data_IF_077064500623
#
_entry.id   IF_077064500623
#
_cell.length_a   1.000
_cell.length_b   1.000
_cell.length_c   1.000
_cell.angle_alpha   90.00
_cell.angle_beta   90.00
_cell.angle_gamma   90.00
#
_symmetry.space_group_name_H-M   'P 1'
#
loop_
_entity.id
_entity.type
_entity.pdbx_description
1 polymer ?
#
# COMPACT_ATOMS: atom_id res chain seq x y z
N UNK A 1 -44.38 23.67 84.47
CA UNK A 1 -44.23 24.13 83.27
C UNK A 1 -43.11 24.23 82.77
N UNK A 2 -43.23 22.77 81.50
CA UNK A 2 -41.52 22.49 80.69
C UNK A 2 -41.81 22.62 79.59
N UNK A 3 -41.48 23.21 79.02
CA UNK A 3 -41.34 23.61 76.83
C UNK A 3 -40.30 22.77 76.57
N UNK A 4 -40.91 22.04 75.61
CA UNK A 4 -39.80 20.79 74.97
C UNK A 4 -39.80 21.45 73.63
N UNK A 5 -38.89 21.85 73.36
CA UNK A 5 -38.06 22.41 72.31
C UNK A 5 -37.71 21.21 71.41
N UNK A 6 -38.52 21.31 69.95
CA UNK A 6 -38.00 20.54 69.22
C UNK A 6 -37.54 20.20 68.00
N UNK A 7 -36.29 20.29 67.90
CA UNK A 7 -34.98 20.31 66.63
C UNK A 7 -35.25 19.25 65.31
N UNK A 8 -35.80 20.15 64.55
CA UNK A 8 -35.73 20.12 62.99
C UNK A 8 -34.74 19.57 61.87
N UNK A 9 -34.05 18.18 62.03
CA UNK A 9 -33.19 18.40 61.70
C UNK A 9 -33.73 18.76 59.25
N UNK A 10 -33.01 19.33 58.99
CA UNK A 10 -33.49 19.09 57.42
C UNK A 10 -31.86 18.47 57.07
N UNK A 11 -32.02 17.38 56.25
CA UNK A 11 -31.28 16.40 55.68
C UNK A 11 -31.42 16.90 54.09
N UNK A 12 -30.50 17.57 53.93
CA UNK A 12 -30.09 17.83 52.87
C UNK A 12 -29.17 16.95 51.41
N UNK A 13 -30.19 16.05 51.18
CA UNK A 13 -29.95 15.54 50.07
C UNK A 13 -29.01 15.75 48.51
N UNK A 14 -27.38 15.77 48.99
CA UNK A 14 -26.72 16.24 47.67
C UNK A 14 -27.00 15.13 46.41
N UNK A 15 -28.24 15.38 45.52
CA UNK A 15 -27.58 14.28 44.04
C UNK A 15 -26.32 14.61 43.48
N UNK A 16 -25.62 13.11 43.30
CA UNK A 16 -24.40 13.54 42.18
C UNK A 16 -24.94 14.01 40.58
N UNK A 17 -24.54 14.88 40.26
CA UNK A 17 -24.77 15.37 39.30
C UNK A 17 -23.61 14.51 38.48
N UNK A 18 -24.07 13.57 37.84
CA UNK A 18 -23.51 12.78 36.69
C UNK A 18 -23.16 13.27 35.15
N UNK A 19 -22.06 14.27 35.00
CA UNK A 19 -22.01 14.74 33.56
C UNK A 19 -22.10 13.44 32.82
N UNK A 20 -23.09 12.75 31.65
CA UNK A 20 -23.18 12.58 31.18
C UNK A 20 -22.11 12.96 29.76
N UNK A 21 -20.81 13.01 29.40
CA UNK A 21 -20.33 13.08 28.21
C UNK A 21 -20.47 12.15 27.06
N UNK A 22 -21.92 12.92 26.82
CA UNK A 22 -22.36 12.63 25.34
C UNK A 22 -21.16 12.43 24.52
N UNK A 23 -20.46 11.33 24.29
CA UNK A 23 -19.34 11.75 22.88
C UNK A 23 -19.94 11.56 21.87
N UNK A 24 -20.51 12.48 21.31
CA UNK A 24 -21.18 12.49 19.95
C UNK A 24 -20.40 11.31 19.08
N UNK A 25 -21.40 10.74 18.12
CA UNK A 25 -20.82 9.64 17.58
C UNK A 25 -19.32 10.17 16.32
N UNK A 26 -18.16 9.99 16.41
CA UNK A 26 -17.18 10.17 15.34
C UNK A 26 -18.12 10.24 13.82
N UNK A 27 -17.55 11.36 13.38
CA UNK A 27 -18.46 11.39 12.08
C UNK A 27 -17.39 9.72 11.19
N UNK A 28 -18.50 9.31 10.60
CA UNK A 28 -18.01 7.97 9.66
C UNK A 28 -16.40 8.38 8.96
N UNK A 29 -15.96 7.48 9.15
CA UNK A 29 -14.62 7.52 8.09
C UNK A 29 -14.86 7.73 6.30
N UNK A 30 -13.80 8.43 6.60
CA UNK A 30 -14.26 8.55 4.84
C UNK A 30 -13.38 7.77 4.10
N UNK A 31 -13.52 7.03 3.31
CA UNK A 31 -12.71 6.37 2.57
C UNK A 31 -12.44 6.83 1.03
N UNK A 32 -11.03 6.96 1.19
CA UNK A 32 -10.28 7.18 -0.28
C UNK A 32 -9.68 6.30 -0.73
N UNK A 33 -9.60 6.21 -2.27
CA UNK A 33 -8.48 6.14 -3.26
C UNK A 33 -7.62 7.05 -3.29
N UNK A 34 -6.29 6.62 -3.27
CA UNK A 34 -5.11 7.15 -3.41
C UNK A 34 -4.58 6.59 -4.34
N UNK A 35 -4.15 7.85 -5.70
CA UNK A 35 -3.28 7.14 -6.92
C UNK A 35 -2.12 8.41 -6.99
N UNK A 36 -1.38 7.52 -7.21
CA UNK A 36 0.47 8.16 -7.52
C UNK A 36 0.18 8.86 -8.99
N UNK A 37 0.84 10.09 -9.11
CA UNK A 37 0.60 10.59 -10.51
C UNK A 37 2.11 10.65 -11.07
N UNK A 38 3.10 9.76 -11.01
CA UNK A 38 3.87 10.08 -11.24
C UNK A 38 5.35 10.77 -12.55
N UNK A 39 4.15 11.59 -13.60
CA UNK A 39 4.91 12.19 -14.02
C UNK A 39 4.83 13.78 -14.11
N UNK A 40 3.11 13.74 -13.33
CA UNK A 40 3.00 15.09 -12.56
C UNK A 40 3.15 15.44 -11.40
N UNK A 41 3.94 14.28 -11.06
CA UNK A 41 4.58 14.17 -9.03
C UNK A 41 3.26 14.94 -8.51
N UNK A 42 1.77 14.46 -8.50
CA UNK A 42 1.31 14.41 -7.71
C UNK A 42 0.10 13.28 -6.94
N UNK A 43 -0.21 13.36 -6.28
CA UNK A 43 -1.38 12.01 -5.28
C UNK A 43 -2.76 12.74 -5.47
N UNK A 44 -3.56 11.69 -6.51
CA UNK A 44 -4.68 11.46 -6.37
C UNK A 44 -5.42 10.92 -4.75
N UNK A 45 -6.72 12.31 -4.58
CA UNK A 45 -7.14 11.72 -3.58
C UNK A 45 -8.60 11.63 -3.59
N UNK A 46 -9.23 10.25 -3.92
CA UNK A 46 -10.67 10.43 -4.78
C UNK A 46 -11.78 10.22 -3.22
N UNK A 47 -12.38 10.17 -2.74
CA UNK A 47 -13.34 10.05 -2.07
C UNK A 47 -14.48 9.16 -2.44
N UNK A 48 -14.56 7.88 -1.96
CA UNK A 48 -14.99 6.66 -2.92
C UNK A 48 -16.65 6.62 -2.72
N UNK A 49 -17.24 7.08 -2.01
CA UNK A 49 -18.63 7.49 -1.96
C UNK A 49 -18.81 8.86 -2.96
N UNK A 50 -17.99 9.54 -2.93
CA UNK A 50 -18.47 11.18 -3.85
C UNK A 50 -16.86 11.35 -4.79
N UNK A 51 -16.64 10.39 -5.50
CA UNK A 51 -15.57 10.25 -6.81
C UNK A 51 -15.77 11.94 -7.55
N UNK A 52 -16.36 12.66 -8.01
CA UNK A 52 -16.44 13.85 -8.51
C UNK A 52 -16.01 14.92 -7.55
N UNK A 53 -15.64 14.50 -5.95
CA UNK A 53 -14.87 16.01 -5.32
C UNK A 53 -13.48 15.92 -5.10
N UNK A 54 -12.90 14.48 -5.48
CA UNK A 54 -11.17 14.27 -5.57
C UNK A 54 -10.87 15.67 -6.06
N UNK A 55 -9.65 15.37 -5.63
CA UNK A 55 -8.24 16.22 -5.99
C UNK A 55 -6.95 15.65 -6.15
N UNK A 56 -5.88 16.71 -6.28
CA UNK A 56 -4.69 16.32 -6.48
C UNK A 56 -3.66 17.07 -5.27
N UNK A 57 -2.94 16.34 -4.78
CA UNK A 57 -2.08 16.74 -3.78
C UNK A 57 -0.14 17.12 -4.60
N UNK A 58 -0.15 18.39 -4.88
CA UNK A 58 1.55 18.81 -5.35
C UNK A 58 2.16 17.52 -4.11
N UNK A 59 3.09 16.81 -4.67
CA UNK A 59 4.19 16.86 -3.77
C UNK A 59 5.54 17.15 -3.87
N UNK A 60 5.76 17.75 -4.60
CA UNK A 60 6.85 18.77 -4.81
C UNK A 60 8.22 18.17 -5.49
N UNK A 61 9.49 18.63 -4.98
CA UNK A 61 10.79 17.98 -5.58
C UNK A 61 11.61 18.67 -6.58
N UNK A 62 12.63 18.82 -6.88
CA UNK A 62 13.40 18.94 -7.72
C UNK A 62 13.74 18.03 -8.81
N UNK A 63 13.38 16.93 -8.99
CA UNK A 63 13.68 15.71 -10.39
C UNK A 63 12.56 14.45 -9.55
N UNK A 64 11.02 14.77 -9.25
CA UNK A 64 10.22 13.76 -8.35
C UNK A 64 10.00 12.93 -9.32
N UNK A 65 10.31 11.44 -9.12
CA UNK A 65 9.45 10.48 -9.81
C UNK A 65 9.06 9.51 -8.63
N UNK A 66 7.92 9.75 -8.69
CA UNK A 66 6.72 9.58 -6.94
C UNK A 66 6.18 7.96 -7.79
N UNK A 67 6.99 7.40 -6.55
CA UNK A 67 6.50 5.55 -7.05
C UNK A 67 6.10 5.16 -5.49
N UNK A 68 5.12 4.25 -5.65
CA UNK A 68 4.77 3.65 -4.27
C UNK A 68 3.96 4.97 -3.20
N UNK A 69 2.87 4.44 -3.31
CA UNK A 69 2.28 4.80 -1.87
C UNK A 69 1.74 3.81 -0.96
N UNK A 70 1.65 4.11 0.59
CA UNK A 70 1.16 4.07 1.51
C UNK A 70 0.42 4.48 2.16
N UNK A 71 -0.58 4.52 2.81
CA UNK A 71 -1.50 5.33 3.92
C UNK A 71 -1.75 4.80 4.79
N UNK A 72 -2.24 5.44 6.03
CA UNK A 72 -2.71 5.04 7.61
C UNK A 72 -3.41 6.10 8.43
N UNK A 73 -4.59 6.02 8.30
CA UNK A 73 -5.70 7.09 8.45
C UNK A 73 -5.30 8.03 7.92
N UNK A 74 -5.25 9.35 8.51
CA UNK A 74 -5.05 10.43 7.22
C UNK A 74 -3.62 10.74 6.79
N UNK A 75 -2.73 10.59 6.88
CA UNK A 75 -1.18 10.15 6.39
C UNK A 75 -0.82 9.22 5.63
N UNK A 76 -0.70 9.64 4.11
CA UNK A 76 0.14 9.11 3.58
C UNK A 76 1.61 9.17 3.42
N UNK A 77 2.34 7.86 2.96
CA UNK A 77 3.78 8.51 2.47
C UNK A 77 4.13 7.95 1.29
N UNK A 78 4.65 8.70 0.69
CA UNK A 78 5.02 8.74 -1.12
C UNK A 78 7.14 8.53 -0.99
N UNK A 79 7.16 7.79 -1.50
CA UNK A 79 8.50 7.67 -1.94
C UNK A 79 8.96 8.63 -3.06
N UNK A 80 9.60 9.50 -3.14
CA UNK A 80 10.00 10.05 -4.40
C UNK A 80 11.66 9.86 -5.04
N UNK A 81 11.54 8.64 -5.25
CA UNK A 81 12.51 7.97 -6.35
C UNK A 81 13.84 8.66 -6.13
N UNK A 82 14.31 9.52 -7.60
CA UNK A 82 15.62 10.27 -7.71
C UNK A 82 15.73 11.41 -7.05
N UNK A 83 14.56 11.92 -5.95
CA UNK A 83 14.74 13.21 -5.35
C UNK A 83 15.35 12.38 -3.73
N UNK A 84 15.65 11.33 -3.69
CA UNK A 84 16.07 10.40 -2.76
C UNK A 84 15.37 10.80 -1.66
N UNK A 85 13.90 11.29 -1.08
CA UNK A 85 13.08 11.54 -0.34
C UNK A 85 11.81 10.46 -0.10
N UNK A 86 11.59 11.06 0.59
CA UNK A 86 9.56 10.28 1.07
C UNK A 86 9.37 11.79 1.78
N UNK A 87 7.29 11.78 0.74
CA UNK A 87 7.06 12.99 1.17
C UNK A 87 5.61 12.38 2.07
N UNK A 88 5.50 12.88 3.24
CA UNK A 88 4.99 13.34 4.34
C UNK A 88 3.46 14.06 3.79
N UNK A 89 2.38 13.21 3.29
CA UNK A 89 1.16 13.61 3.64
C UNK A 89 0.23 13.68 4.16
N UNK A 90 -0.82 14.76 4.93
CA UNK A 90 -1.81 15.33 5.63
C UNK A 90 -3.02 15.09 3.96
N UNK A 91 -3.62 13.93 4.04
CA UNK A 91 -5.05 13.64 3.55
C UNK A 91 -6.10 14.90 3.48
N UNK A 92 -6.30 14.93 5.11
CA UNK A 92 -7.61 15.67 5.50
C UNK A 92 -6.66 17.38 5.32
N UNK A 93 -6.18 17.66 5.48
CA UNK A 93 -5.38 19.20 5.28
C UNK A 93 -4.81 19.01 3.86
N UNK A 94 -5.00 18.18 2.85
CA UNK A 94 -4.75 18.20 1.26
C UNK A 94 -3.47 18.76 0.96
N UNK A 95 -2.29 18.43 2.25
CA UNK A 95 -0.51 19.15 1.35
C UNK A 95 0.26 17.94 2.04
N UNK A 96 1.46 18.09 1.20
CA UNK A 96 2.70 17.83 1.83
C UNK A 96 3.38 18.84 3.55
N UNK A 97 3.06 18.07 4.38
CA UNK A 97 3.66 18.69 5.64
C UNK A 97 4.88 17.88 6.08
N UNK A 98 5.71 17.13 5.60
CA UNK A 98 7.29 17.31 5.43
C UNK A 98 7.94 16.53 4.60
N UNK A 99 8.76 16.78 3.89
CA UNK A 99 9.99 15.98 3.24
C UNK A 99 11.12 15.64 3.91
N UNK A 100 11.16 14.04 4.30
CA UNK A 100 12.31 13.59 4.87
C UNK A 100 13.45 13.00 3.81
N UNK A 101 14.29 13.16 3.51
CA UNK A 101 15.71 12.60 3.15
C UNK A 101 16.01 11.33 3.01
N UNK A 102 16.50 10.65 2.52
CA UNK A 102 16.60 9.21 2.25
C UNK A 102 18.26 9.25 1.99
N UNK A 103 18.85 8.27 2.12
CA UNK A 103 20.32 8.32 1.66
C UNK A 103 20.63 8.63 0.12
N UNK A 104 21.53 9.74 0.06
CA UNK A 104 21.96 10.33 -1.16
C UNK A 104 22.31 8.50 -2.22
N UNK A 105 21.66 8.82 -3.58
CA UNK A 105 21.24 7.80 -4.74
C UNK A 105 20.44 6.71 -4.21
N UNK A 106 19.31 6.34 -3.42
CA UNK A 106 18.64 5.79 -2.80
C UNK A 106 17.67 5.15 -4.15
N UNK A 107 17.22 6.25 -4.91
CA UNK A 107 16.00 5.82 -6.20
C UNK A 107 14.81 5.42 -4.74
N UNK A 108 14.54 6.00 -3.95
CA UNK A 108 13.40 5.14 -3.38
C UNK A 108 11.82 4.93 -4.06
N UNK A 109 11.45 3.54 -4.00
CA UNK A 109 10.52 2.91 -4.10
C UNK A 109 9.61 2.46 -3.14
N UNK A 110 9.16 1.38 -3.20
CA UNK A 110 8.25 0.71 -1.96
C UNK A 110 8.35 1.26 -0.44
N UNK A 111 7.38 1.25 0.21
CA UNK A 111 6.87 2.09 1.40
C UNK A 111 6.03 0.88 2.11
N UNK A 112 6.27 0.68 3.26
CA UNK A 112 5.15 0.33 4.00
C UNK A 112 4.96 1.05 6.12
N UNK A 113 4.11 1.54 5.70
CA UNK A 113 3.70 2.07 7.48
C UNK A 113 3.43 0.83 8.62
N UNK A 114 4.62 0.81 9.50
CA UNK A 114 4.51 -0.03 10.48
C UNK A 114 3.27 0.12 11.86
N UNK A 115 3.75 1.65 12.38
CA UNK A 115 2.46 2.10 13.07
C UNK A 115 2.28 3.44 12.91
N UNK A 116 2.13 4.00 13.73
CA UNK A 116 1.60 5.62 13.75
C UNK A 116 2.58 6.64 13.84
N UNK A 117 4.02 6.41 13.57
CA UNK A 117 5.33 6.91 13.34
C UNK A 117 6.75 5.97 12.58
N UNK A 118 6.16 5.04 11.73
CA UNK A 118 7.19 4.54 11.76
C UNK A 118 6.60 4.09 10.67
N UNK A 119 7.86 4.14 9.62
CA UNK A 119 7.32 3.21 8.38
C UNK A 119 9.15 2.87 7.78
N UNK A 120 9.21 2.16 6.74
CA UNK A 120 10.05 1.53 5.72
C UNK A 120 10.06 2.21 4.19
N UNK A 121 10.94 2.22 3.77
CA UNK A 121 11.62 2.93 2.32
C UNK A 121 12.50 2.34 1.70
N UNK A 122 12.21 1.30 0.50
CA UNK A 122 13.28 0.74 0.08
C UNK A 122 13.88 1.35 -0.85
N UNK A 123 14.97 1.00 -0.50
CA UNK A 123 16.01 2.04 -1.85
C UNK A 123 17.05 0.91 -2.48
N UNK A 124 16.03 1.17 -3.79
CA UNK A 124 17.39 -0.16 -4.69
C UNK A 124 18.44 -0.18 -4.99
N UNK A 125 19.18 0.85 -5.15
CA UNK A 125 20.27 1.43 -5.67
C UNK A 125 21.22 1.11 -4.77
N UNK A 126 20.75 1.24 -3.62
CA UNK A 126 22.03 0.91 -2.59
C UNK A 126 21.26 -0.59 -1.85
N UNK A 127 20.78 -1.19 -2.04
CA UNK A 127 20.59 -2.65 -1.50
C UNK A 127 20.21 -2.50 0.01
N UNK A 128 19.40 -1.55 0.48
CA UNK A 128 19.10 -1.13 1.65
C UNK A 128 17.47 -0.67 1.70
N UNK A 129 17.06 -0.95 3.09
CA UNK A 129 15.64 -0.31 3.12
C UNK A 129 15.64 0.72 4.52
N UNK A 130 15.24 1.68 4.35
CA UNK A 130 15.71 2.97 5.51
C UNK A 130 14.15 2.68 6.27
N UNK A 131 14.27 3.05 7.91
CA UNK A 131 12.94 3.07 8.69
C UNK A 131 12.92 4.57 8.71
N UNK A 132 12.33 4.84 8.68
CA UNK A 132 11.93 6.51 9.06
C UNK A 132 10.82 6.55 10.14
N UNK A 133 11.12 7.74 10.83
CA UNK A 133 10.06 8.39 11.81
C UNK A 133 9.97 9.53 11.19
N UNK A 134 8.55 9.14 10.56
CA UNK A 134 7.51 10.31 9.67
C UNK A 134 7.27 11.44 10.53
N UNK A 135 7.21 11.18 12.07
CA UNK A 135 6.50 12.42 12.82
C UNK A 135 8.04 12.76 12.90
N UNK A 136 9.21 12.63 13.55
CA UNK A 136 10.00 13.05 14.05
C UNK A 136 10.92 13.65 12.58
N UNK A 137 11.46 12.96 11.77
CA UNK A 137 12.45 12.53 10.70
C UNK A 137 13.26 12.40 10.26
N UNK A 138 13.56 11.15 11.67
CA UNK A 138 14.89 10.58 12.04
C UNK A 138 14.31 9.38 11.15
N UNK A 139 16.20 9.00 10.56
CA UNK A 139 16.39 7.66 9.84
C UNK A 139 17.15 6.64 10.19
N UNK A 140 16.99 5.32 9.78
CA UNK A 140 17.88 4.69 9.99
C UNK A 140 18.28 3.40 8.87
N UNK A 141 18.85 3.18 8.49
CA UNK A 141 19.22 2.11 7.15
C UNK A 141 19.35 0.75 7.85
N UNK A 142 18.93 -0.62 6.96
CA UNK A 142 19.40 -1.67 7.42
C UNK A 142 19.88 -2.35 6.05
N UNK A 143 20.52 -3.02 5.78
CA UNK A 143 20.98 -3.82 4.08
C UNK A 143 20.24 -4.89 4.41
N UNK A 144 19.74 -5.10 3.02
CA UNK A 144 19.41 -6.31 2.41
C UNK A 144 19.72 -6.49 1.14
N UNK A 145 18.48 -7.17 0.41
CA UNK A 145 19.05 -8.00 -0.60
C UNK A 145 19.05 -6.88 -1.39
N UNK A 146 19.27 -7.50 -3.15
CA UNK A 146 19.81 -6.82 -4.15
C UNK A 146 18.41 -6.01 -4.73
N UNK A 147 18.77 -4.88 -5.12
CA UNK A 147 17.61 -4.67 -5.66
C UNK A 147 15.57 -4.30 -5.25
N UNK A 148 16.21 -3.94 -3.77
CA UNK A 148 14.88 -4.34 -3.18
C UNK A 148 13.44 -3.10 -3.69
N UNK A 149 12.47 -3.86 -4.26
CA UNK A 149 11.05 -2.47 -4.66
C UNK A 149 9.82 -2.37 -3.68
N UNK A 150 9.51 -3.81 -3.49
CA UNK A 150 8.04 -3.54 -2.55
C UNK A 150 8.93 -3.87 -0.96
N UNK A 151 7.63 -3.18 -0.36
CA UNK A 151 8.23 -3.28 1.23
C UNK A 151 6.11 -3.60 1.53
N UNK A 152 6.07 -4.67 2.78
CA UNK A 152 4.90 -5.07 3.40
C UNK A 152 5.04 -4.96 4.84
N UNK A 153 4.37 -4.84 5.98
CA UNK A 153 4.17 -4.78 6.98
C UNK A 153 3.01 -5.93 7.65
N UNK A 154 3.14 -7.39 7.99
CA UNK A 154 2.32 -7.84 8.37
C UNK A 154 2.82 -8.72 9.80
N UNK A 155 1.89 -9.52 10.55
CA UNK A 155 2.49 -10.37 11.38
C UNK A 155 3.49 -9.44 12.08
N UNK A 156 3.98 -8.77 12.83
CA UNK A 156 4.72 -7.76 13.40
C UNK A 156 6.26 -7.51 12.91
N UNK A 157 6.51 -8.17 11.49
CA UNK A 157 7.27 -7.75 10.84
C UNK A 157 7.54 -7.42 9.50
N UNK A 158 8.58 -6.67 8.63
CA UNK A 158 8.49 -6.15 7.52
C UNK A 158 9.16 -7.29 6.86
N UNK A 159 8.75 -7.55 5.57
CA UNK A 159 8.82 -8.09 4.52
C UNK A 159 9.38 -7.30 3.74
N UNK A 160 10.65 -7.66 3.06
CA UNK A 160 11.08 -6.64 1.64
C UNK A 160 11.70 -7.16 0.67
N UNK A 161 10.12 -7.12 -0.40
CA UNK A 161 10.64 -7.64 -1.43
C UNK A 161 11.77 -7.47 -2.61
N UNK A 162 13.13 -8.64 -2.92
CA UNK A 162 14.37 -8.73 -3.11
C UNK A 162 14.44 -8.83 -4.99
N UNK A 163 14.15 -7.64 -5.53
CA UNK A 163 13.44 -7.83 -7.05
C UNK A 163 15.01 -8.72 -7.44
N UNK A 164 16.45 -8.80 -7.05
CA UNK A 164 17.24 -9.30 -7.90
C UNK A 164 17.75 -8.75 -8.94
N UNK A 165 17.54 -7.63 -9.15
CA UNK A 165 17.92 -6.99 -10.30
C UNK A 165 19.18 -5.68 -10.84
N UNK A 166 19.77 -6.68 -12.36
CA UNK A 166 21.50 -5.98 -12.44
C UNK A 166 20.82 -5.04 -13.80
N UNK A 167 21.33 -3.87 -13.94
CA UNK A 167 20.91 -3.15 -15.07
C UNK A 167 19.25 -3.53 -15.33
N UNK A 168 18.27 -3.32 -14.40
CA UNK A 168 17.05 -3.59 -14.79
C UNK A 168 16.43 -4.94 -15.13
N UNK A 169 17.40 -5.81 -15.48
CA UNK A 169 17.33 -7.27 -15.91
C UNK A 169 16.92 -7.86 -14.44
N UNK A 170 16.52 -9.51 -14.38
CA UNK A 170 16.30 -10.41 -13.27
C UNK A 170 18.05 -11.26 -13.32
N UNK A 171 18.97 -11.06 -12.42
CA UNK A 171 19.94 -11.65 -12.28
C UNK A 171 19.66 -13.20 -11.70
N UNK A 172 19.08 -13.49 -11.23
CA UNK A 172 18.07 -14.90 -10.99
C UNK A 172 17.22 -14.73 -10.21
N UNK A 173 16.61 -15.81 -9.07
CA UNK A 173 15.39 -15.75 -8.51
C UNK A 173 15.66 -14.77 -7.29
N UNK A 174 14.09 -14.33 -6.73
CA UNK A 174 14.17 -13.25 -5.88
C UNK A 174 14.01 -13.76 -4.40
N UNK A 175 14.06 -13.44 -3.69
CA UNK A 175 13.92 -13.39 -1.95
C UNK A 175 12.97 -12.11 -1.23
N UNK A 176 12.53 -12.82 -0.27
CA UNK A 176 12.11 -12.36 0.31
C UNK A 176 13.44 -11.69 2.10
N UNK A 177 13.61 -10.17 2.18
CA UNK A 177 14.25 -10.40 3.76
C UNK A 177 13.38 -10.05 4.70
N UNK A 178 13.22 -10.56 5.51
CA UNK A 178 12.89 -10.13 6.95
C UNK A 178 13.49 -9.47 8.29
N UNK A 179 12.75 -8.04 8.28
CA UNK A 179 13.45 -7.19 9.34
C UNK A 179 12.26 -7.13 10.74
N UNK A 180 12.74 -7.46 11.68
CA UNK A 180 12.36 -6.63 13.07
C UNK A 180 12.29 -5.32 13.59
N UNK A 181 11.46 -4.89 12.96
CA UNK A 181 10.48 -3.36 13.80
C UNK A 181 11.45 -2.79 14.71
N UNK A 182 10.83 -3.70 15.55
CA UNK A 182 11.69 -3.23 17.23
C UNK A 182 12.63 -3.18 17.35
N UNK A 183 13.65 -3.65 16.52
CA UNK A 183 15.06 -3.68 16.56
C UNK A 183 15.96 -3.21 15.60
N UNK A 184 14.69 -3.19 14.46
CA UNK A 184 15.02 -2.51 13.20
C UNK A 184 16.77 -3.07 12.66
N UNK A 185 16.30 -4.50 12.53
CA UNK A 185 17.72 -5.38 12.39
C UNK A 185 16.82 -6.87 11.62
N UNK A 186 17.78 -7.73 10.75
CA UNK A 186 17.30 -9.31 10.41
C UNK A 186 16.42 -9.55 11.51
N UNK A 187 15.44 -10.14 11.03
CA UNK A 187 14.58 -11.31 11.95
C UNK A 187 15.43 -12.09 12.50
N UNK A 188 15.15 -12.51 13.86
CA UNK A 188 15.82 -13.42 14.30
C UNK A 188 15.24 -14.83 14.24
N UNK A 189 16.10 -15.99 13.49
CA UNK A 189 15.57 -17.14 12.95
C UNK A 189 15.82 -17.41 11.43
N UNK A 190 14.71 -17.30 10.71
CA UNK A 190 14.25 -17.45 9.31
C UNK A 190 14.28 -16.24 9.13
N UNK A 191 15.21 -15.03 8.36
CA UNK A 191 15.79 -13.84 7.97
C UNK A 191 15.79 -13.37 6.38
N UNK A 192 15.63 -14.79 5.26
CA UNK A 192 15.33 -14.72 4.11
C UNK A 192 14.41 -16.06 3.71
N UNK A 193 13.46 -15.78 3.11
CA UNK A 193 12.83 -16.55 2.55
C UNK A 193 12.76 -16.36 0.47
N UNK A 194 13.47 -17.68 0.32
CA UNK A 194 13.27 -17.76 -1.36
C UNK A 194 12.66 -18.05 -1.99
N UNK A 195 12.27 -17.26 -3.36
CA UNK A 195 11.46 -17.10 -4.29
C UNK A 195 11.83 -17.86 -5.59
N UNK A 196 12.00 -19.12 -5.79
CA UNK A 196 12.25 -20.08 -6.88
C UNK A 196 11.27 -19.43 -8.41
N UNK A 197 12.15 -19.15 -8.95
CA UNK A 197 11.77 -18.46 -10.05
C UNK A 197 12.69 -17.45 -11.13
N UNK A 198 11.28 -16.60 -12.03
CA UNK A 198 12.61 -15.46 -12.63
C UNK A 198 13.04 -14.67 -12.54
N UNK A 199 12.27 -13.86 -10.97
CA UNK A 199 13.14 -13.14 -10.21
C UNK A 199 11.96 -11.37 -10.54
N UNK A 200 12.96 -10.67 -10.13
CA UNK A 200 12.12 -9.70 -9.93
C UNK A 200 10.41 -9.56 -9.60
N UNK A 201 11.13 -9.83 -8.09
CA UNK A 201 9.63 -9.72 -6.93
C UNK A 201 9.68 -8.14 -6.42
N UNK A 202 8.39 -7.68 -7.12
CA UNK A 202 7.87 -6.12 -6.64
C UNK A 202 7.12 -5.94 -5.88
N UNK A 203 5.86 -6.20 -5.67
CA UNK A 203 4.53 -6.15 -5.20
C UNK A 203 3.93 -7.56 -4.41
N UNK A 204 3.57 -6.96 -3.03
CA UNK A 204 2.81 -8.18 -2.36
C UNK A 204 1.31 -7.33 -1.53
N UNK A 205 0.50 -8.48 -1.02
CA UNK A 205 -0.52 -7.86 -0.18
C UNK A 205 -1.01 -9.33 0.40
N UNK A 206 -1.87 -8.98 1.41
CA UNK A 206 -2.03 -10.20 2.28
C UNK A 206 -3.04 -10.54 2.37
N UNK A 207 -3.05 -11.80 1.89
CA UNK A 207 -4.60 -12.60 1.67
C UNK A 207 -6.11 -12.57 3.01
N UNK A 208 -7.15 -12.85 3.11
CA UNK A 208 -7.83 -13.17 3.80
C UNK A 208 -7.67 -14.07 4.83
N UNK A 209 -7.13 -15.22 3.99
CA UNK A 209 -6.53 -16.28 4.98
C UNK A 209 -4.77 -16.19 5.47
N UNK A 210 -4.44 -14.31 5.11
CA UNK A 210 -3.20 -14.78 6.21
C UNK A 210 -1.96 -14.91 5.27
N UNK A 211 -1.91 -15.47 4.67
CA UNK A 211 -0.90 -15.57 3.31
C UNK A 211 -0.44 -14.66 3.09
N UNK A 212 0.59 -14.12 2.71
CA UNK A 212 1.75 -13.30 1.58
C UNK A 212 2.31 -13.72 0.18
N UNK A 213 0.70 -13.20 -0.65
CA UNK A 213 0.89 -13.34 -1.87
C UNK A 213 1.87 -12.21 -2.45
N UNK A 214 2.74 -12.71 -3.45
CA UNK A 214 4.47 -12.00 -3.50
C UNK A 214 3.90 -11.80 -5.17
N UNK A 215 3.95 -10.74 -6.40
CA UNK A 215 4.31 -11.14 -7.55
C UNK A 215 6.13 -10.93 -7.91
N UNK A 216 6.38 -11.91 -8.96
CA UNK A 216 7.40 -11.54 -9.69
C UNK A 216 7.14 -11.30 -10.85
N UNK A 217 7.84 -10.13 -11.57
CA UNK A 217 7.06 -10.20 -13.11
C UNK A 217 8.40 -10.85 -14.15
N UNK A 218 9.23 -10.61 -13.88
CA UNK A 218 10.22 -11.76 -14.17
C UNK A 218 11.00 -11.02 -15.49
N UNK A 219 11.24 -10.74 -16.94
CA UNK A 219 12.09 -9.96 -17.24
C UNK A 219 11.15 -8.59 -18.67
N UNK A 220 10.07 -8.50 -18.03
CA UNK A 220 8.83 -8.19 -18.62
C UNK A 220 8.78 -8.26 -20.36
N UNK A 221 9.49 -9.36 -20.53
CA UNK A 221 9.06 -9.58 -22.32
C UNK A 221 9.07 -11.31 -22.30
N UNK A 222 9.56 -12.25 -22.05
CA UNK A 222 8.93 -13.56 -21.44
C UNK A 222 7.77 -13.96 -21.40
N UNK A 223 6.73 -13.71 -20.75
CA UNK A 223 5.52 -14.28 -20.31
C UNK A 223 5.89 -14.82 -19.17
N UNK A 224 7.00 -14.60 -17.89
CA UNK A 224 7.37 -14.72 -17.06
C UNK A 224 6.76 -14.62 -15.64
N UNK A 225 6.00 -13.97 -15.76
CA UNK A 225 4.91 -13.70 -14.29
C UNK A 225 4.30 -14.90 -13.94
N UNK A 226 4.77 -14.69 -12.50
CA UNK A 226 4.39 -15.53 -11.55
C UNK A 226 4.09 -14.89 -10.16
N UNK A 227 3.45 -15.38 -9.40
CA UNK A 227 2.72 -15.81 -8.14
C UNK A 227 3.07 -16.73 -7.02
N UNK A 228 4.07 -16.30 -6.02
CA UNK A 228 4.50 -16.74 -4.47
C UNK A 228 3.59 -16.37 -3.67
N UNK A 229 3.29 -17.63 -3.15
CA UNK A 229 2.40 -18.01 -1.57
C UNK A 229 3.41 -18.11 -0.76
N UNK A 230 3.13 -17.15 0.36
CA UNK A 230 4.27 -17.46 1.29
C UNK A 230 3.75 -17.21 3.00
N UNK A 231 4.39 -17.87 3.77
CA UNK A 231 3.93 -17.95 5.04
C UNK A 231 4.28 -17.26 5.61
N UNK A 232 3.96 -15.79 6.65
CA UNK A 232 4.51 -15.01 7.23
C UNK A 232 5.12 -15.00 8.01
N UNK A 233 4.24 -16.32 9.21
CA UNK A 233 4.82 -17.22 10.19
C UNK A 233 6.14 -18.04 10.14
N UNK A 234 5.48 -18.91 9.51
CA UNK A 234 6.65 -20.10 9.11
C UNK A 234 7.67 -19.45 8.34
N UNK A 235 7.59 -18.33 7.75
CA UNK A 235 8.79 -17.80 6.60
C UNK A 235 8.96 -18.15 5.75
N UNK A 236 8.07 -18.92 4.55
CA UNK A 236 8.84 -19.94 3.72
C UNK A 236 7.59 -20.16 2.81
N UNK A 237 8.33 -19.97 1.42
CA UNK A 237 7.28 -19.99 0.39
C UNK A 237 6.25 -21.54 0.08
N UNK A 238 5.04 -21.24 0.35
CA UNK A 238 4.26 -22.53 0.47
C UNK A 238 3.72 -22.87 -1.12
N UNK A 239 3.63 -22.58 -1.73
CA UNK A 239 2.90 -22.70 -3.30
C UNK A 239 3.68 -21.86 -4.19
N UNK A 240 3.45 -21.59 -5.21
CA UNK A 240 3.47 -20.50 -6.69
C UNK A 240 3.14 -21.03 -8.03
N UNK A 241 2.89 -20.17 -8.45
CA UNK A 241 1.61 -20.22 -10.22
C UNK A 241 2.52 -19.45 -10.78
N UNK A 242 2.44 -19.83 -11.85
CA UNK A 242 2.81 -19.26 -13.53
C UNK A 242 1.46 -19.07 -14.08
N UNK A 243 1.49 -18.85 -15.17
CA UNK A 243 0.23 -18.01 -15.87
C UNK A 243 -0.13 -16.66 -15.87
N UNK A 244 0.45 -15.92 -15.71
CA UNK A 244 0.38 -14.55 -15.41
C UNK A 244 0.84 -13.57 -16.35
N UNK A 245 1.79 -14.01 -17.10
CA UNK A 245 2.14 -13.26 -18.68
C UNK A 245 3.22 -12.36 -18.53
N UNK A 246 3.16 -11.62 -19.22
CA UNK A 246 4.37 -10.44 -19.02
C UNK A 246 3.77 -9.16 -18.68
N UNK A 247 4.50 -9.05 -17.26
CA UNK A 247 4.47 -7.72 -16.80
C UNK A 247 3.49 -7.63 -15.84
N UNK A 248 3.32 -8.29 -15.41
CA UNK A 248 2.06 -8.50 -13.51
C UNK A 248 2.55 -7.65 -12.72
N UNK A 249 1.74 -6.60 -12.48
CA UNK A 249 2.17 -5.57 -11.34
C UNK A 249 1.81 -5.64 -9.91
N UNK A 250 0.93 -4.21 -9.54
CA UNK A 250 0.36 -4.57 -8.19
C UNK A 250 -0.81 -5.68 -8.15
N UNK A 251 -0.91 -6.19 -7.11
CA UNK A 251 -1.94 -7.01 -6.15
C UNK A 251 -3.19 -6.37 -5.02
N UNK A 252 -4.27 -6.65 -5.08
CA UNK A 252 -5.20 -6.53 -4.45
C UNK A 252 -5.84 -7.19 -3.66
N UNK A 253 -5.76 -8.04 -2.57
CA UNK A 253 -6.34 -9.16 -1.77
C UNK A 253 -8.17 -8.73 -1.42
N UNK A 254 -8.86 -9.03 -1.76
CA UNK A 254 -10.81 -8.31 -1.28
C UNK A 254 -10.86 -9.36 0.11
N UNK A 255 -11.87 -9.11 0.99
CA UNK A 255 -12.02 -9.47 2.02
C UNK A 255 -12.76 -10.72 1.71
N UNK A 256 -12.89 -11.59 0.62
CA UNK A 256 -13.11 -12.90 0.62
C UNK A 256 -12.22 -13.73 -0.33
N UNK A 257 -11.92 -14.14 -1.12
CA UNK A 257 -11.16 -15.15 -1.92
C UNK A 257 -10.59 -15.12 -2.79
N UNK A 258 -10.82 -13.63 -3.32
CA UNK A 258 -10.42 -13.18 -4.39
C UNK A 258 -8.78 -12.33 -4.13
N UNK A 259 -8.12 -11.92 -5.10
CA UNK A 259 -6.96 -11.72 -5.33
C UNK A 259 -6.81 -11.13 -7.11
N UNK A 260 -7.06 -9.63 -6.95
CA UNK A 260 -7.06 -9.24 -7.91
C UNK A 260 -5.36 -8.64 -8.33
N UNK A 261 -4.86 -8.77 -9.76
CA UNK A 261 -3.47 -8.63 -10.20
C UNK A 261 -3.57 -7.93 -11.37
N UNK A 262 -2.67 -6.80 -11.13
CA UNK A 262 -3.05 -5.68 -12.51
C UNK A 262 -1.67 -5.85 -13.42
N UNK A 263 -1.85 -6.03 -14.48
CA UNK A 263 -0.81 -6.17 -15.58
C UNK A 263 -0.89 -5.32 -17.07
N UNK A 264 0.32 -4.79 -17.30
CA UNK A 264 0.39 -3.71 -18.21
C UNK A 264 -0.24 -4.13 -19.69
N UNK A 265 0.19 -5.88 -20.00
CA UNK A 265 0.26 -6.34 -21.03
C UNK A 265 -1.53 -7.09 -21.24
N UNK A 266 -1.95 -7.66 -20.21
CA UNK A 266 -2.78 -8.79 -19.90
C UNK A 266 -4.21 -8.06 -19.30
N UNK A 267 -3.91 -6.92 -18.81
CA UNK A 267 -4.95 -6.29 -18.03
C UNK A 267 -5.15 -6.63 -16.73
N UNK A 268 -6.56 -6.83 -16.30
CA UNK A 268 -7.02 -7.30 -14.54
C UNK A 268 -6.91 -8.91 -14.85
N UNK A 269 -6.18 -9.66 -13.62
CA UNK A 269 -6.50 -10.81 -14.13
C UNK A 269 -6.57 -11.42 -12.27
N UNK A 270 -7.43 -12.10 -11.94
CA UNK A 270 -7.92 -12.87 -10.88
C UNK A 270 -7.59 -14.16 -10.40
N UNK A 271 -7.13 -14.47 -9.04
CA UNK A 271 -6.75 -15.78 -8.88
C UNK A 271 -7.47 -15.96 -7.45
N UNK A 272 -8.27 -17.07 -6.75
CA UNK A 272 -8.29 -17.47 -6.22
C UNK A 272 -8.22 -18.35 -5.34
N UNK A 273 -7.82 -17.62 -3.97
CA UNK A 273 -6.91 -18.03 -2.94
C UNK A 273 -6.99 -19.67 -2.54
N UNK A 274 -8.62 -19.79 -2.35
CA UNK A 274 -8.94 -21.17 -1.38
C UNK A 274 -8.96 -22.21 -2.43
N UNK A 275 -9.21 -22.11 -3.69
CA UNK A 275 -8.93 -22.83 -4.91
C UNK A 275 -7.44 -22.86 -5.49
N UNK A 276 -6.54 -22.36 -5.06
CA UNK A 276 -5.01 -21.51 -5.63
C UNK A 276 -5.35 -21.88 -7.05
N UNK A 277 -5.97 -21.13 -7.53
CA UNK A 277 -6.15 -21.29 -9.07
C UNK A 277 -6.49 -19.89 -9.93
N UNK A 278 -5.78 -19.76 -10.88
CA UNK A 278 -6.68 -18.22 -11.93
C UNK A 278 -8.13 -18.56 -12.78
N UNK A 279 -8.33 -17.57 -12.58
CA UNK A 279 -10.02 -17.87 -13.04
C UNK A 279 -9.89 -16.49 -13.74
N UNK A 280 -8.96 -15.80 -14.17
CA UNK A 280 -8.46 -14.82 -15.22
C UNK A 280 -7.11 -14.59 -14.84
N UNK A 281 -6.19 -15.17 -15.98
CA UNK A 281 -4.61 -15.32 -16.28
C UNK A 281 -4.36 -14.76 -17.53
N UNK A 282 -3.23 -15.09 -18.26
CA UNK A 282 -2.63 -14.38 -19.33
C UNK A 282 -3.27 -15.05 -20.29
N UNK A 283 -4.17 -13.75 -21.14
CA UNK A 283 -4.53 -14.23 -22.64
C UNK A 283 -6.53 -14.56 -22.13
N UNK A 284 -6.46 -14.29 -21.20
CA UNK A 284 -8.43 -13.69 -20.76
C UNK A 284 -8.27 -13.19 -19.74
N UNK A 285 -7.37 -12.39 -19.42
CA UNK A 285 -7.50 -11.22 -18.39
C UNK A 285 -8.66 -9.53 -18.81
N UNK A 286 -9.30 -9.28 -18.12
CA UNK A 286 -10.06 -8.27 -18.02
C UNK A 286 -9.48 -6.91 -19.22
N UNK A 287 -9.69 -6.33 -19.71
CA UNK A 287 -9.40 -5.83 -20.57
C UNK A 287 -9.39 -4.34 -20.33
N UNK A 288 -7.74 -4.19 -19.66
CA UNK A 288 -7.84 -2.59 -19.06
C UNK A 288 -6.32 -2.11 -19.80
N UNK A 289 -6.05 -1.31 -20.80
CA UNK A 289 -4.94 -1.36 -21.21
C UNK A 289 -4.11 -0.25 -20.41
N UNK A 290 -2.64 -0.78 -20.29
CA UNK A 290 -1.99 0.03 -19.58
C UNK A 290 -2.27 -0.28 -17.57
N UNK A 291 -2.77 -1.47 -17.56
CA UNK A 291 -3.07 -1.58 -15.94
C UNK A 291 -1.69 -1.35 -15.27
N UNK A 292 -1.81 -0.63 -14.50
CA UNK A 292 -0.74 -0.60 -13.85
C UNK A 292 -0.69 -0.71 -12.19
N UNK A 293 -2.15 -0.23 -11.61
CA UNK A 293 -2.21 -0.78 -9.94
C UNK A 293 -4.22 -1.09 -10.38
N UNK A 294 -4.01 -1.66 -8.91
CA UNK A 294 -5.12 -2.32 -8.68
C UNK A 294 -5.44 -2.19 -7.42
N UNK A 295 -6.55 -1.75 -6.85
CA UNK A 295 -7.27 -1.78 -5.60
C UNK A 295 -8.67 -2.35 -5.23
N UNK A 296 -9.19 -2.12 -4.16
CA UNK A 296 -10.30 -2.99 -3.24
C UNK A 296 -11.13 -2.02 -1.91
N UNK A 297 -12.16 -1.60 -2.46
CA UNK A 297 -12.37 -0.80 -1.48
C UNK A 297 -13.45 -1.59 -0.21
N UNK A 298 -13.75 -1.33 1.25
CA UNK A 298 -14.47 -1.77 1.99
C UNK A 298 -15.68 -2.34 1.16
N UNK A 299 -16.24 -2.00 0.68
CA UNK A 299 -17.74 -2.51 0.09
C UNK A 299 -17.41 -3.41 -1.31
N UNK A 300 -16.24 -3.85 -1.54
CA UNK A 300 -15.67 -4.61 -2.40
C UNK A 300 -15.85 -4.28 -3.97
N UNK A 301 -15.60 -2.53 -4.32
CA UNK A 301 -15.61 -1.95 -5.54
C UNK A 301 -14.22 -2.31 -5.96
N UNK A 302 -13.81 -2.78 -7.17
CA UNK A 302 -12.35 -2.81 -7.70
C UNK A 302 -11.64 -1.67 -8.40
N UNK A 303 -10.68 -1.27 -8.01
CA UNK A 303 -10.08 0.04 -8.89
C UNK A 303 -8.88 -0.45 -9.87
N UNK A 304 -9.35 -0.31 -10.61
CA UNK A 304 -8.02 -0.75 -11.61
C UNK A 304 -7.72 0.20 -12.41
N UNK A 305 -6.41 0.51 -12.48
CA UNK A 305 -5.18 1.89 -12.66
C UNK A 305 -4.63 1.71 -14.07
N UNK A 306 -5.56 2.61 -14.92
CA UNK A 306 -4.98 2.13 -16.31
C UNK A 306 -4.07 3.79 -16.32
N UNK A 307 -2.60 3.92 -16.50
CA UNK A 307 -1.55 4.85 -16.60
C UNK A 307 -2.23 6.17 -17.26
N UNK A 308 -2.65 5.84 -18.61
CA UNK A 308 -2.29 6.81 -19.25
C UNK A 308 -1.38 6.47 -20.42
N UNK A 309 -1.12 7.48 -21.54
CA UNK A 309 0.25 7.69 -22.20
C UNK A 309 1.44 8.26 -21.41
N UNK A 310 1.56 8.63 -20.19
CA UNK A 310 2.63 9.13 -19.75
C UNK A 310 3.11 10.21 -20.01
N UNK A 311 2.56 11.27 -21.12
CA UNK A 311 3.03 12.60 -21.69
C UNK A 311 1.95 13.22 -22.13
N UNK A 312 2.47 14.19 -22.44
CA UNK A 312 1.47 15.21 -23.46
C UNK A 312 -0.05 15.87 -22.03
N UNK A 313 0.24 15.41 -21.05
CA UNK A 313 -0.90 16.13 -20.16
C UNK A 313 -2.19 15.29 -19.93
N UNK A 314 -1.81 13.90 -20.80
CA UNK A 314 -3.43 13.54 -20.80
C UNK A 314 -3.31 12.52 -19.24
N UNK A 315 -4.61 12.32 -18.87
CA UNK A 315 -4.32 11.86 -17.36
C UNK A 315 -4.54 10.33 -17.43
N UNK A 316 -4.27 9.60 -16.31
CA UNK A 316 -4.65 8.36 -16.26
C UNK A 316 -6.07 8.07 -16.09
N UNK A 317 -6.81 6.93 -15.50
CA UNK A 317 -8.11 7.00 -15.08
C UNK A 317 -8.03 5.40 -14.04
N UNK A 318 -8.86 5.95 -13.08
CA UNK A 318 -9.47 4.49 -12.27
C UNK A 318 -10.45 4.19 -13.01
N UNK A 319 -10.53 2.57 -13.65
CA UNK A 319 -12.02 1.68 -13.93
C UNK A 319 -12.08 1.02 -12.72
N UNK A 320 -13.54 1.50 -13.06
CA UNK A 320 -14.41 1.41 -11.30
C UNK A 320 -14.98 0.02 -11.75
N UNK A 321 -14.67 -0.98 -11.16
CA UNK A 321 -15.60 -2.39 -11.36
C UNK A 321 -16.21 -2.99 -10.37
N UNK A 322 -17.58 -3.53 -10.43
CA UNK A 322 -18.28 -4.12 -9.72
C UNK A 322 -17.84 -5.93 -9.02
N UNK A 323 -17.93 -6.39 -8.59
CA UNK A 323 -18.08 -7.57 -8.33
C UNK A 323 -18.18 -8.71 -9.10
N UNK A 324 -18.80 -8.45 -10.27
CA UNK A 324 -19.11 -9.26 -11.46
C UNK A 324 -17.66 -9.00 -12.52
N UNK A 325 -16.52 -7.73 -12.20
CA UNK A 325 -15.85 -7.38 -13.06
C UNK A 325 -16.59 -6.82 -13.84
N UNK A 326 -17.84 -6.36 -14.14
CA UNK A 326 -18.23 -5.25 -15.04
C UNK A 326 -17.95 -3.89 -14.66
N UNK A 327 -17.76 -3.43 -15.43
CA UNK A 327 -17.25 -1.75 -15.36
C UNK A 327 -18.97 -1.24 -15.45
N UNK A 328 -18.58 -0.08 -13.85
CA UNK A 328 -19.73 0.66 -13.12
C UNK A 328 -19.40 2.20 -13.42
N UNK A 329 -18.45 2.83 -14.10
CA UNK A 329 -18.01 3.94 -13.80
C UNK A 329 -16.69 4.35 -14.35
N UNK A 330 -15.76 5.59 -14.42
CA UNK A 330 -14.34 5.95 -14.17
C UNK A 330 -14.23 7.09 -13.41
N UNK A 331 -12.81 7.22 -13.29
CA UNK A 331 -12.23 8.49 -12.41
C UNK A 331 -11.35 8.94 -13.37
N UNK A 332 -10.98 10.03 -13.66
CA UNK A 332 -10.00 10.61 -13.89
C UNK A 332 -9.11 10.91 -12.85
N UNK A 333 -7.81 10.94 -13.06
CA UNK A 333 -6.73 10.58 -12.50
C UNK A 333 -5.44 11.92 -12.52
N UNK A 334 -4.72 12.05 -12.21
CA UNK A 334 -3.35 12.93 -13.36
C UNK A 334 -2.84 11.65 -14.17
N UNK A 335 -1.72 12.66 -14.63
CA UNK A 335 -0.61 12.01 -15.46
C UNK A 335 0.51 10.93 -15.14
N UNK A 336 0.55 9.88 -15.64
CA UNK A 336 1.30 8.55 -15.19
C UNK A 336 0.58 7.62 -13.89
N UNK A 337 -0.60 7.76 -13.90
CA UNK A 337 -1.14 6.79 -12.39
C UNK A 337 -0.74 5.70 -12.63
N UNK A 338 0.30 5.05 -11.35
CA UNK A 338 1.15 3.79 -11.67
C UNK A 338 1.25 2.96 -10.26
N UNK A 339 0.64 4.14 -8.94
CA UNK A 339 0.71 3.01 -7.59
C UNK A 339 -1.25 3.48 -7.21
N UNK A 340 -1.31 2.86 -6.09
CA UNK A 340 -2.62 3.43 -5.50
C UNK A 340 -2.51 2.47 -4.28
N UNK A 341 -3.33 3.04 -3.49
CA UNK A 341 -3.82 2.57 -2.26
C UNK A 341 -5.14 2.89 -1.90
N UNK A 342 -5.95 2.46 -0.49
CA UNK A 342 -7.48 2.81 -0.06
C UNK A 342 -6.92 2.78 1.55
N UNK A 343 -7.47 3.74 2.12
CA UNK A 343 -7.25 4.36 3.25
C UNK A 343 -8.44 4.98 3.76
N UNK A 344 -8.78 4.90 4.85
CA UNK A 344 -9.96 5.81 6.27
C UNK A 344 -9.41 6.74 6.59
N UNK A 345 -10.19 7.92 6.39
CA UNK A 345 -9.70 9.40 6.74
C UNK A 345 -10.65 9.21 7.92
N UNK A 346 -9.68 9.38 9.12
CA UNK A 346 -11.13 9.37 10.52
C UNK A 346 -11.73 10.97 10.28
#
# INVERSE_FOLDING_TARGET
>A
MTSRLRWLSVLLSLAPLACAETTAPLPPADEVLLTVNSTEASLSVIPVEAPGTGFNIPLGGTTPTPVGVAARGAVALVPMGLDNSVAVVDLAGGTVTKTIQLPAGSGATGVAIVDDSIAYIANPNLNTVTRVNYLTGDTASVAVGVYPQGIIFTRGKVFVMNGNLVNFSPAGPSWLTVIDPVTNAHATGIDSIPLPGPGNAGFADVGSDGLLYVISSGDFFGGQGRLSIVDPVGRAEVANFGGLGTGPGALAADAGERLFISSFSEGLMEFNTVTRALVHGAGDGIPIAGNSAVEVDSKGRIYAISTGPCQGGTPGTAHVLRSNLSESGSIPLGECAIFAAVTNIP
#
